data_IF_773304082697
#
_entry.id   IF_773304082697
#
_cell.length_a   1.000
_cell.length_b   1.000
_cell.length_c   1.000
_cell.angle_alpha   90.00
_cell.angle_beta   90.00
_cell.angle_gamma   90.00
#
_symmetry.space_group_name_H-M   'P 1'
#
loop_
_entity.id
_entity.type
_entity.pdbx_description
1 polymer ?
#
# COMPACT_ATOMS: atom_id res chain seq x y z
N UNK A 1 -28.52 -35.05 -9.13
CA UNK A 1 -28.45 -33.72 -8.69
C UNK A 1 -29.52 -32.60 -9.33
N UNK A 2 -30.59 -32.36 -8.12
CA UNK A 2 -31.63 -31.26 -9.12
C UNK A 2 -31.45 -30.13 -9.23
N UNK A 3 -32.12 -29.85 -10.01
CA UNK A 3 -32.05 -28.10 -10.68
C UNK A 3 -31.84 -27.27 -9.56
N UNK A 4 -32.67 -27.54 -8.70
CA UNK A 4 -31.82 -26.91 -7.24
C UNK A 4 -30.67 -26.87 -6.62
N UNK A 5 -30.36 -27.85 -6.25
CA UNK A 5 -28.90 -28.00 -5.99
C UNK A 5 -28.03 -27.81 -6.62
N UNK A 6 -28.00 -28.08 -7.87
CA UNK A 6 -27.56 -27.34 -9.10
C UNK A 6 -27.43 -25.48 -8.67
N UNK A 7 -28.59 -25.33 -8.91
CA UNK A 7 -28.95 -23.72 -8.32
C UNK A 7 -28.04 -23.05 -6.95
N UNK A 8 -28.44 -24.15 -5.88
CA UNK A 8 -28.11 -22.88 -4.71
C UNK A 8 -26.27 -23.74 -5.04
N UNK A 9 -25.89 -24.65 -5.18
CA UNK A 9 -24.50 -24.93 -5.11
C UNK A 9 -23.56 -23.74 -6.51
N UNK A 10 -24.28 -23.20 -7.64
CA UNK A 10 -23.41 -22.07 -8.17
C UNK A 10 -24.01 -20.57 -7.43
N UNK A 11 -24.67 -20.54 -6.56
CA UNK A 11 -25.03 -19.40 -6.00
C UNK A 11 -23.79 -19.13 -5.10
N UNK A 12 -23.65 -20.42 -4.42
CA UNK A 12 -22.87 -20.32 -3.41
C UNK A 12 -21.10 -19.53 -4.06
N UNK A 13 -20.75 -21.14 -4.82
CA UNK A 13 -19.71 -20.47 -5.35
C UNK A 13 -19.58 -18.64 -6.04
N UNK A 14 -20.53 -18.48 -6.55
CA UNK A 14 -20.24 -16.83 -7.11
C UNK A 14 -20.40 -15.71 -6.06
N UNK A 15 -20.96 -16.28 -4.50
CA UNK A 15 -20.70 -15.75 -3.63
C UNK A 15 -19.23 -15.42 -3.11
N UNK A 16 -18.59 -17.14 -2.76
CA UNK A 16 -17.22 -17.39 -2.73
C UNK A 16 -16.47 -16.57 -3.37
N UNK A 17 -16.71 -16.36 -4.89
CA UNK A 17 -15.32 -15.50 -5.31
C UNK A 17 -16.03 -13.91 -5.40
N UNK A 18 -17.03 -13.48 -5.45
CA UNK A 18 -17.58 -12.33 -5.02
C UNK A 18 -16.39 -11.60 -3.73
N UNK A 19 -16.79 -12.94 -2.75
CA UNK A 19 -15.99 -12.39 -1.15
C UNK A 19 -14.38 -11.92 -1.27
N UNK A 20 -13.82 -12.70 -2.39
CA UNK A 20 -12.62 -12.90 -2.27
C UNK A 20 -12.09 -11.93 -3.48
N UNK A 21 -13.07 -11.78 -4.76
CA UNK A 21 -12.62 -10.53 -5.17
C UNK A 21 -12.57 -8.88 -4.14
N UNK A 22 -13.80 -8.62 -3.18
CA UNK A 22 -13.77 -7.44 -2.89
C UNK A 22 -12.37 -7.80 -1.56
N UNK A 23 -11.75 -8.58 -1.11
CA UNK A 23 -10.34 -8.82 -0.92
C UNK A 23 -9.69 -7.86 -1.38
N UNK A 24 -9.21 -8.97 -2.83
CA UNK A 24 -8.38 -8.35 -3.50
C UNK A 24 -8.64 -6.60 -3.90
N UNK A 25 -9.50 -6.46 -4.23
CA UNK A 25 -9.60 -5.04 -4.57
C UNK A 25 -9.29 -3.90 -3.33
N UNK A 26 -9.83 -4.49 -2.02
CA UNK A 26 -9.65 -3.77 -0.91
C UNK A 26 -7.87 -3.76 -0.91
N UNK A 27 -6.95 -4.75 -1.17
CA UNK A 27 -5.51 -4.59 -1.19
C UNK A 27 -5.10 -3.90 -2.17
N UNK A 28 -5.37 -4.08 -3.40
CA UNK A 28 -4.67 -3.62 -4.51
C UNK A 28 -5.55 -1.71 -4.32
N UNK A 29 -6.72 -1.37 -3.78
CA UNK A 29 -6.47 0.11 -3.44
C UNK A 29 -5.53 0.81 -3.02
N UNK A 30 -5.01 -0.27 -1.50
CA UNK A 30 -4.23 0.37 -0.12
C UNK A 30 -3.12 0.19 -0.95
N UNK A 31 -2.48 -0.95 -1.61
CA UNK A 31 -1.37 -0.54 -2.45
C UNK A 31 -0.85 0.39 -3.09
N UNK A 32 -2.22 0.85 -4.29
CA UNK A 32 -2.15 2.03 -5.06
C UNK A 32 -2.28 3.59 -4.18
N UNK A 33 -2.86 3.56 -3.35
CA UNK A 33 -2.55 4.78 -2.47
C UNK A 33 -1.05 5.07 -1.40
N UNK A 34 -0.40 3.65 -1.39
CA UNK A 34 0.59 4.00 -1.05
C UNK A 34 1.64 4.03 -2.21
N UNK A 35 1.71 3.93 -3.39
CA UNK A 35 2.66 4.00 -4.48
C UNK A 35 2.47 5.73 -4.62
N UNK A 36 0.91 6.23 -4.60
CA UNK A 36 0.97 7.40 -4.68
C UNK A 36 1.34 8.36 -3.77
N UNK A 37 1.77 7.90 -2.23
CA UNK A 37 2.70 8.45 -1.31
C UNK A 37 3.89 8.44 -0.84
N UNK A 38 4.47 7.36 -1.77
CA UNK A 38 5.68 7.36 -2.27
C UNK A 38 6.33 8.28 -3.05
N UNK A 39 5.10 8.38 -4.17
CA UNK A 39 6.21 9.26 -5.32
C UNK A 39 5.81 10.59 -5.08
N UNK A 40 4.93 10.87 -4.10
CA UNK A 40 4.27 12.40 -3.39
C UNK A 40 5.97 12.86 -2.86
N UNK A 41 6.30 12.21 -1.78
CA UNK A 41 7.40 12.00 -0.71
C UNK A 41 8.83 12.28 -1.42
N UNK A 42 8.90 11.45 -2.83
CA UNK A 42 9.96 11.64 -3.32
C UNK A 42 9.84 13.12 -4.28
N UNK A 43 8.48 13.41 -3.87
CA UNK A 43 8.57 14.80 -5.39
C UNK A 43 9.40 15.75 -4.25
N UNK A 44 8.45 15.97 -3.56
CA UNK A 44 8.35 16.89 -1.74
C UNK A 44 9.88 17.41 -1.90
N UNK A 45 10.68 15.94 -1.26
CA UNK A 45 11.78 15.90 -0.88
C UNK A 45 12.74 16.62 -1.89
N UNK A 46 12.65 16.03 -3.25
CA UNK A 46 13.38 16.86 -4.72
C UNK A 46 13.36 18.07 -4.82
N UNK A 47 12.30 18.77 -4.49
CA UNK A 47 12.04 20.02 -4.20
C UNK A 47 12.52 20.91 -3.33
N UNK A 48 12.55 20.43 -2.33
CA UNK A 48 13.72 20.83 -1.33
C UNK A 48 14.81 20.77 -1.52
N UNK A 49 14.97 20.00 -2.31
CA UNK A 49 17.00 20.11 -2.66
C UNK A 49 17.01 21.01 -3.64
N UNK A 50 16.38 21.29 -4.78
CA UNK A 50 16.45 21.80 -5.50
C UNK A 50 16.14 23.51 -4.67
N UNK A 51 15.45 23.79 -4.07
CA UNK A 51 15.19 24.55 -3.57
C UNK A 51 16.79 25.18 -2.59
N UNK A 52 16.96 24.33 -2.10
CA UNK A 52 18.60 24.38 -0.86
C UNK A 52 19.91 24.83 -1.89
N UNK A 53 19.56 23.57 -3.03
CA UNK A 53 20.59 23.87 -4.52
C UNK A 53 20.67 25.11 -5.00
N UNK A 54 19.35 25.63 -4.87
CA UNK A 54 19.36 27.20 -5.29
C UNK A 54 19.84 28.60 -4.69
N UNK A 55 19.22 28.55 -3.53
CA UNK A 55 19.41 29.02 -2.14
C UNK A 55 21.11 29.62 -1.49
N UNK A 56 21.81 28.32 -2.06
CA UNK A 56 23.47 28.12 -1.95
C UNK A 56 24.24 28.80 -2.95
N UNK A 57 23.11 28.46 -4.51
CA UNK A 57 23.50 28.98 -5.84
C UNK A 57 23.54 30.37 -5.42
N UNK A 58 23.01 31.36 -5.29
CA UNK A 58 22.11 33.15 -4.69
C UNK A 58 23.23 33.32 -4.20
N UNK A 59 23.74 32.74 -3.11
CA UNK A 59 25.11 32.87 -2.35
C UNK A 59 26.17 32.15 -2.67
N UNK A 60 26.05 32.19 -3.53
CA UNK A 60 27.61 31.82 -4.01
C UNK A 60 27.95 32.50 -5.38
N UNK A 61 26.50 33.33 -6.07
CA UNK A 61 26.87 34.31 -6.67
C UNK A 61 27.29 35.80 -6.66
N UNK A 62 26.72 36.37 -5.84
CA UNK A 62 27.40 37.47 -4.71
C UNK A 62 28.94 37.52 -5.08
N UNK A 63 29.51 38.68 -5.94
CA UNK A 63 30.90 38.47 -6.49
C UNK A 63 32.15 39.02 -5.12
N UNK A 64 31.37 38.85 -4.06
CA UNK A 64 32.63 39.23 -2.83
C UNK A 64 33.06 38.16 -1.91
N UNK A 65 32.70 36.70 -2.24
CA UNK A 65 32.52 35.80 -1.18
C UNK A 65 34.23 35.15 -1.03
N UNK A 66 34.48 35.21 -0.30
CA UNK A 66 35.99 34.85 0.23
C UNK A 66 35.56 32.75 -0.02
N UNK A 67 37.21 32.13 -0.06
CA UNK A 67 36.89 30.76 0.15
C UNK A 67 36.58 30.07 0.98
N UNK A 68 36.26 30.36 2.31
CA UNK A 68 35.92 30.28 3.46
C UNK A 68 34.33 30.19 3.31
N UNK A 69 33.87 31.24 2.35
CA UNK A 69 32.10 31.06 2.80
C UNK A 69 31.90 29.83 1.79
N UNK A 70 32.26 29.27 0.03
CA UNK A 70 32.58 28.50 -0.37
C UNK A 70 32.45 27.24 0.62
N UNK A 71 33.21 27.27 1.24
CA UNK A 71 33.26 25.73 2.07
C UNK A 71 32.33 25.54 2.93
N UNK A 72 31.94 26.56 3.82
CA UNK A 72 30.66 26.62 4.47
C UNK A 72 29.26 26.62 3.99
N UNK A 73 29.16 26.93 2.64
CA UNK A 73 27.81 26.97 2.30
C UNK A 73 27.64 25.63 1.48
N UNK A 74 28.88 25.05 0.83
CA UNK A 74 28.42 23.39 0.96
C UNK A 74 28.75 22.21 1.93
N UNK A 75 28.83 22.30 3.08
CA UNK A 75 29.12 22.04 4.15
C UNK A 75 27.56 22.25 4.76
N UNK A 76 26.88 22.88 4.74
CA UNK A 76 25.07 23.58 4.82
C UNK A 76 24.26 22.37 3.91
N UNK A 77 25.04 22.71 2.58
CA UNK A 77 24.31 21.70 1.54
C UNK A 77 23.78 20.32 1.86
N UNK A 78 25.54 19.88 1.84
CA UNK A 78 25.14 18.44 2.35
C UNK A 78 24.54 18.07 3.89
N UNK A 79 24.73 18.65 4.75
CA UNK A 79 24.16 18.64 5.88
C UNK A 79 22.31 17.98 5.26
N UNK A 80 22.00 19.67 4.25
CA UNK A 80 20.41 19.57 3.84
C UNK A 80 19.99 18.58 3.34
N UNK A 81 20.75 18.25 2.27
CA UNK A 81 20.63 17.08 1.61
C UNK A 81 20.66 15.42 2.62
N UNK A 82 22.17 15.67 3.38
CA UNK A 82 21.87 13.94 4.30
C UNK A 82 20.40 14.15 5.11
N UNK A 83 19.78 15.49 5.79
CA UNK A 83 18.48 15.13 6.21
C UNK A 83 17.13 15.29 5.98
N UNK A 84 17.08 15.55 4.18
CA UNK A 84 16.62 15.35 3.19
C UNK A 84 16.47 13.86 2.86
N UNK A 85 17.17 13.24 2.74
CA UNK A 85 17.49 11.90 2.40
C UNK A 85 17.09 10.66 3.84
N UNK A 86 17.41 11.00 4.88
CA UNK A 86 16.81 10.69 5.85
C UNK A 86 15.27 10.76 6.13
N UNK A 87 15.11 11.69 6.22
CA UNK A 87 13.35 12.25 6.24
C UNK A 87 12.84 11.19 5.08
N UNK A 88 13.28 10.98 3.90
CA UNK A 88 12.68 10.28 2.69
C UNK A 88 12.79 8.70 3.07
N UNK A 89 13.82 8.75 3.69
CA UNK A 89 14.05 6.97 4.14
C UNK A 89 13.04 6.75 4.78
N UNK A 90 12.73 7.41 5.72
CA UNK A 90 11.54 7.30 7.09
C UNK A 90 10.31 7.40 6.32
N UNK A 91 9.80 8.09 5.77
CA UNK A 91 9.02 8.22 4.86
C UNK A 91 8.64 6.89 3.86
N UNK A 92 9.77 6.38 3.31
CA UNK A 92 9.39 5.10 2.85
C UNK A 92 9.77 3.83 3.27
N UNK A 93 9.96 3.97 4.95
CA UNK A 93 10.22 3.15 5.41
C UNK A 93 8.60 2.64 6.13
N UNK A 94 8.16 3.57 6.23
CA UNK A 94 6.91 3.79 7.05
C UNK A 94 5.86 3.51 6.14
N UNK A 95 5.90 3.64 4.85
CA UNK A 95 5.30 3.39 3.54
C UNK A 95 5.09 1.59 3.49
N UNK A 96 6.51 1.00 3.58
CA UNK A 96 6.76 -0.52 3.47
C UNK A 96 6.29 -1.01 4.64
N UNK A 97 6.48 -0.80 5.75
CA UNK A 97 5.66 -1.21 6.77
C UNK A 97 3.94 -1.28 6.52
N UNK A 98 3.63 -0.01 6.07
CA UNK A 98 1.84 0.07 5.78
C UNK A 98 1.77 -0.83 4.85
N UNK A 99 2.60 -1.26 3.47
CA UNK A 99 1.96 -2.19 2.60
C UNK A 99 2.22 -3.74 3.00
N UNK A 100 3.10 -3.64 4.02
CA UNK A 100 2.89 -5.86 4.49
C UNK A 100 1.87 -5.66 5.44
N UNK A 101 1.26 -4.66 6.28
CA UNK A 101 0.31 -4.60 6.79
C UNK A 101 -1.14 -4.93 6.30
N UNK A 102 -1.11 -4.13 5.01
CA UNK A 102 -1.83 -4.45 4.01
C UNK A 102 -2.03 -6.23 3.35
N UNK A 103 -0.61 -6.30 3.29
CA UNK A 103 -0.71 -7.84 2.72
C UNK A 103 -1.66 -8.80 4.09
N UNK A 104 -1.23 -8.60 4.99
CA UNK A 104 -1.43 -9.36 5.90
C UNK A 104 -3.32 -9.01 6.33
N UNK A 105 -4.00 -8.24 6.06
CA UNK A 105 -5.15 -7.40 6.10
C UNK A 105 -6.09 -8.37 5.16
N UNK A 106 -5.24 -8.27 3.65
CA UNK A 106 -5.46 -9.83 2.20
C UNK A 106 -5.71 -10.54 3.09
N UNK A 107 -4.40 -11.49 3.43
CA UNK A 107 -4.44 -13.24 3.98
C UNK A 107 -5.74 -13.11 5.15
N UNK A 108 -6.13 -12.65 6.32
CA UNK A 108 -6.78 -12.33 7.30
C UNK A 108 -8.60 -12.27 6.52
N UNK A 109 -8.80 -11.04 5.79
CA UNK A 109 -10.19 -11.25 4.84
C UNK A 109 -10.26 -12.68 3.74
N UNK A 110 -8.75 -13.34 3.42
CA UNK A 110 -9.14 -14.66 2.35
C UNK A 110 -9.37 -15.73 3.59
N UNK A 111 -8.45 -15.75 4.45
CA UNK A 111 -9.05 -16.84 5.39
C UNK A 111 -10.27 -16.90 6.23
N UNK A 112 -10.97 -15.44 6.63
CA UNK A 112 -12.09 -15.45 7.09
C UNK A 112 -13.62 -15.98 5.77
N UNK A 113 -13.28 -15.27 4.55
CA UNK A 113 -13.91 -15.55 3.50
C UNK A 113 -13.93 -17.34 3.04
N UNK A 114 -12.40 -18.11 3.06
CA UNK A 114 -12.73 -19.07 3.28
C UNK A 114 -13.56 -19.68 4.38
N UNK A 115 -13.65 -19.56 5.87
CA UNK A 115 -14.30 -20.11 6.97
C UNK A 115 -15.49 -20.10 6.42
N UNK A 116 -16.08 -18.97 6.09
CA UNK A 116 -17.80 -18.34 5.57
C UNK A 116 -18.08 -19.35 4.97
N UNK A 117 -17.53 -19.66 3.56
CA UNK A 117 -17.54 -20.55 2.38
C UNK A 117 -17.60 -21.91 2.68
N UNK A 118 -16.50 -22.38 3.67
CA UNK A 118 -16.82 -23.67 4.40
C UNK A 118 -18.07 -24.17 5.54
N UNK A 119 -18.35 -23.02 6.27
CA UNK A 119 -19.90 -22.92 6.83
C UNK A 119 -20.81 -23.40 5.88
N UNK A 120 -20.88 -22.52 5.06
CA UNK A 120 -22.22 -22.31 4.46
C UNK A 120 -22.24 -23.47 3.43
N UNK A 121 -21.26 -24.37 2.42
CA UNK A 121 -21.12 -25.75 2.01
C UNK A 121 -21.50 -26.89 3.10
N UNK A 122 -20.90 -26.24 4.14
CA UNK A 122 -21.75 -27.35 5.24
C UNK A 122 -23.16 -27.87 5.69
N UNK A 123 -23.77 -26.33 5.65
CA UNK A 123 -25.13 -26.34 5.57
C UNK A 123 -25.78 -26.53 4.38
N UNK A 124 -24.97 -26.65 3.16
CA UNK A 124 -25.56 -26.60 1.82
C UNK A 124 -25.71 -28.42 2.53
N UNK A 125 -24.76 -29.33 2.33
CA UNK A 125 -24.84 -30.36 2.69
C UNK A 125 -25.90 -31.08 3.43
N UNK A 126 -26.11 -30.21 5.07
CA UNK A 126 -27.25 -30.28 5.48
C UNK A 126 -28.66 -30.56 4.51
N UNK A 127 -28.84 -29.43 4.29
CA UNK A 127 -29.92 -29.20 3.43
C UNK A 127 -30.42 -30.50 2.66
N UNK A 128 -29.33 -30.66 2.05
CA UNK A 128 -29.25 -31.47 1.14
C UNK A 128 -29.68 -32.87 1.33
N UNK A 129 -29.04 -33.68 2.46
CA UNK A 129 -29.28 -34.84 3.05
C UNK A 129 -30.54 -34.63 3.66
N UNK A 130 -31.24 -33.58 3.86
CA UNK A 130 -32.96 -33.52 4.43
C UNK A 130 -33.51 -33.57 3.13
N UNK A 131 -33.10 -32.91 1.80
CA UNK A 131 -33.98 -33.51 0.61
C UNK A 131 -34.01 -34.75 0.49
N UNK A 132 -33.03 -35.70 0.40
CA UNK A 132 -32.58 -36.74 -0.31
C UNK A 132 -33.72 -38.23 0.93
N UNK A 133 -33.85 -37.45 2.10
CA UNK A 133 -34.76 -38.65 3.05
C UNK A 133 -36.15 -37.92 3.62
N UNK A 134 -36.62 -37.17 2.55
CA UNK A 134 -37.53 -36.61 2.82
C UNK A 134 -38.64 -37.40 1.60
#
# INVERSE_FOLDING_TARGET
MCNEERRAALTLASKHVSLIYKCTEQAKESISKMGKYAEEMISITRRHMEFALHEVGKKLSDKSISRSNVTSSLKELSRAAALLGYELDLSLTNARRHNEQSCEKLSNCSIKARRFSEDSVRKLKEFMYQCVYA
#
